data_IF_736772765708
#
_entry.id   IF_736772765708
#
_cell.length_a   1.000
_cell.length_b   1.000
_cell.length_c   1.000
_cell.angle_alpha   90.00
_cell.angle_beta   90.00
_cell.angle_gamma   90.00
#
_symmetry.space_group_name_H-M   'P 1'
#
loop_
_entity.id
_entity.type
_entity.pdbx_description
1 polymer ?
#
# COMPACT_ATOMS: atom_id res chain seq x y z
N UNK A 1 16.37 12.49 7.79
CA UNK A 1 17.01 13.09 8.95
C UNK A 1 17.98 13.20 9.99
N UNK A 2 17.83 13.58 10.89
CA UNK A 2 19.47 13.97 11.72
C UNK A 2 20.36 12.11 11.66
N UNK A 3 19.37 11.39 12.08
CA UNK A 3 19.21 9.76 12.71
C UNK A 3 20.21 9.30 11.60
N UNK A 4 19.42 9.07 10.26
CA UNK A 4 20.02 8.61 9.19
C UNK A 4 20.71 8.85 8.52
N UNK A 5 21.44 10.06 9.05
CA UNK A 5 22.69 10.57 8.10
C UNK A 5 23.84 10.51 9.38
N UNK A 6 24.10 10.02 10.50
CA UNK A 6 24.70 9.97 11.36
C UNK A 6 24.65 8.97 12.58
N UNK A 7 23.78 8.01 11.91
CA UNK A 7 23.77 6.88 12.75
C UNK A 7 23.29 5.32 12.16
N UNK A 8 24.19 4.23 12.27
CA UNK A 8 23.67 2.64 11.29
C UNK A 8 22.19 2.66 11.48
N UNK A 9 21.82 3.57 12.69
CA UNK A 9 20.28 2.94 13.31
C UNK A 9 19.21 3.18 12.77
N UNK A 10 17.80 2.77 12.20
CA UNK A 10 16.50 3.55 11.63
C UNK A 10 15.83 3.47 12.69
N UNK A 11 15.21 4.24 12.93
CA UNK A 11 14.04 4.60 13.87
C UNK A 11 12.90 4.38 13.25
N UNK A 12 12.50 3.73 14.02
CA UNK A 12 10.64 2.99 13.46
C UNK A 12 9.80 3.24 14.27
N UNK A 13 8.42 3.86 14.17
CA UNK A 13 7.59 3.54 15.37
C UNK A 13 6.62 2.50 14.70
N UNK A 14 6.19 2.28 15.79
CA UNK A 14 4.55 1.23 15.61
C UNK A 14 3.63 1.25 14.73
N UNK A 15 3.90 2.83 14.32
CA UNK A 15 2.84 2.81 12.98
C UNK A 15 3.63 3.04 11.68
N UNK A 16 4.66 2.83 11.62
CA UNK A 16 5.46 2.75 9.95
C UNK A 16 5.32 1.14 9.82
N UNK A 17 5.23 0.18 10.98
CA UNK A 17 4.46 -1.34 10.79
C UNK A 17 2.91 -1.45 10.39
N UNK A 18 2.25 -0.77 10.13
CA UNK A 18 1.14 -0.82 9.41
C UNK A 18 1.09 -1.09 8.06
N UNK A 19 -0.22 -2.14 7.72
CA UNK A 19 -0.38 -2.13 6.00
C UNK A 19 -0.61 -0.90 5.29
N UNK A 20 -1.12 0.06 5.97
CA UNK A 20 -1.73 1.54 5.35
C UNK A 20 -0.56 2.09 5.18
N UNK A 21 0.67 2.23 6.10
CA UNK A 21 2.08 2.81 5.72
C UNK A 21 2.88 1.92 4.33
N UNK A 22 2.53 1.07 4.09
CA UNK A 22 3.28 0.71 2.79
C UNK A 22 2.47 1.18 1.40
N UNK A 23 3.37 2.07 0.95
CA UNK A 23 2.76 2.39 -0.75
C UNK A 23 2.77 1.71 -1.15
N UNK A 24 3.28 0.73 -2.01
CA UNK A 24 2.98 -0.22 -2.55
C UNK A 24 1.36 -0.75 -2.87
N UNK A 25 0.83 -0.76 -1.42
CA UNK A 25 -0.37 -1.41 -0.87
C UNK A 25 -1.37 -0.43 -0.94
N UNK A 26 -1.09 1.05 -0.57
CA UNK A 26 -1.90 2.17 -0.62
C UNK A 26 -2.09 1.99 -2.51
N UNK A 27 -0.80 2.01 -2.98
CA UNK A 27 -0.97 1.91 -5.19
C UNK A 27 -2.36 0.68 -5.20
N UNK A 28 -1.95 -0.51 -4.24
CA UNK A 28 -3.19 -1.69 -4.53
C UNK A 28 -4.44 -1.22 -4.20
N UNK A 29 -4.86 -0.48 -3.37
CA UNK A 29 -5.96 -0.54 -2.51
C UNK A 29 -6.53 0.94 -3.56
N UNK A 30 -5.53 1.95 -3.59
CA UNK A 30 -6.78 2.79 -5.09
C UNK A 30 -6.68 2.22 -6.18
N UNK A 31 -5.73 1.40 -6.75
CA UNK A 31 -6.37 1.21 -7.54
C UNK A 31 -7.45 -0.05 -7.90
N UNK A 32 -8.09 -0.44 -6.58
CA UNK A 32 -8.86 -1.78 -6.18
C UNK A 32 -10.11 -0.52 -6.30
N UNK A 33 -9.94 0.28 -5.64
CA UNK A 33 -11.32 1.85 -4.97
C UNK A 33 -11.62 2.35 -6.79
N UNK A 34 -10.65 2.84 -7.45
CA UNK A 34 -10.71 2.91 -8.95
C UNK A 34 -11.30 1.90 -9.90
N UNK A 35 -11.17 0.41 -9.82
CA UNK A 35 -11.64 -0.13 -10.30
C UNK A 35 -13.26 -0.62 -9.87
N UNK A 36 -13.59 -0.43 -8.61
CA UNK A 36 -14.66 -0.62 -8.02
C UNK A 36 -15.69 0.89 -8.56
N UNK A 37 -15.33 2.10 -8.39
CA UNK A 37 -15.93 3.52 -9.40
C UNK A 37 -15.27 3.97 -9.30
N UNK A 38 -15.10 4.16 -10.98
CA UNK A 38 -14.00 4.58 -11.99
C UNK A 38 -14.22 6.56 -11.67
N UNK A 39 -15.15 6.84 -11.04
CA UNK A 39 -15.33 8.35 -10.66
C UNK A 39 -14.68 9.10 -9.43
N UNK A 40 -14.09 7.74 -8.86
CA UNK A 40 -12.86 8.40 -7.34
C UNK A 40 -11.77 8.59 -7.76
N UNK A 41 -12.14 10.24 -8.03
CA UNK A 41 -11.28 11.42 -8.50
C UNK A 41 -9.62 11.05 -7.74
N UNK A 42 -10.33 10.99 -6.23
CA UNK A 42 -8.93 10.94 -5.37
C UNK A 42 -8.13 9.86 -5.14
N UNK A 43 -8.88 8.36 -5.27
CA UNK A 43 -7.94 7.40 -5.63
C UNK A 43 -7.40 7.46 -6.99
N UNK A 44 -7.90 7.75 -7.91
CA UNK A 44 -7.45 8.07 -9.22
C UNK A 44 -5.82 8.81 -9.10
N UNK A 45 -5.97 10.14 -8.75
CA UNK A 45 -5.08 11.24 -8.29
C UNK A 45 -3.76 10.61 -7.75
N UNK A 46 -4.04 10.18 -6.19
CA UNK A 46 -3.12 9.46 -5.67
C UNK A 46 -2.48 8.03 -6.37
N UNK A 47 -3.24 7.38 -7.06
CA UNK A 47 -2.52 6.58 -7.93
C UNK A 47 -1.69 6.82 -8.96
N UNK A 48 -1.90 8.06 -9.66
CA UNK A 48 -1.39 8.41 -10.70
C UNK A 48 -0.35 8.87 -10.23
N UNK A 49 -0.08 9.89 -9.19
CA UNK A 49 0.94 10.44 -8.39
C UNK A 49 2.04 9.96 -8.08
N UNK A 50 1.54 8.29 -7.41
CA UNK A 50 2.43 7.16 -6.33
C UNK A 50 2.97 6.51 -8.16
N UNK A 51 2.61 5.92 -8.77
CA UNK A 51 2.68 5.56 -10.12
C UNK A 51 4.33 6.66 -10.95
N UNK A 52 4.29 7.95 -10.86
CA UNK A 52 4.60 8.67 -11.98
C UNK A 52 5.87 8.98 -10.68
N UNK A 53 5.97 8.88 -9.57
CA UNK A 53 6.91 9.49 -9.06
C UNK A 53 7.65 8.02 -8.26
N UNK A 54 7.52 7.34 -7.77
CA UNK A 54 8.06 6.07 -7.08
C UNK A 54 8.25 5.17 -8.22
N UNK A 55 7.35 4.62 -9.56
CA UNK A 55 7.80 3.49 -9.84
C UNK A 55 8.79 4.17 -11.63
N UNK A 56 7.93 5.31 -11.96
CA UNK A 56 8.55 5.45 -13.16
C UNK A 56 9.74 6.65 -12.86
N UNK A 57 10.10 7.68 -11.38
CA UNK A 57 11.05 7.83 -10.66
C UNK A 57 10.65 9.05 -11.96
N UNK A 58 9.79 10.04 -12.43
CA UNK A 58 9.50 11.17 -12.81
C UNK A 58 9.27 12.40 -11.97
N UNK A 59 9.91 13.17 -11.89
CA UNK A 59 9.66 14.44 -11.57
C UNK A 59 8.38 15.38 -12.05
N UNK A 60 6.80 14.53 -11.75
CA UNK A 60 6.27 15.41 -12.72
C UNK A 60 5.12 16.25 -11.29
N UNK A 61 5.07 17.38 -11.51
CA UNK A 61 5.06 18.32 -10.49
C UNK A 61 3.42 17.85 -10.71
N UNK A 62 3.18 18.02 -9.42
CA UNK A 62 1.78 17.53 -8.81
C UNK A 62 0.58 18.56 -9.34
N UNK A 63 0.51 19.65 -9.56
CA UNK A 63 -0.18 20.41 -10.54
C UNK A 63 -0.37 19.85 -11.78
N UNK A 64 0.55 19.30 -12.36
CA UNK A 64 0.48 18.87 -14.20
C UNK A 64 -0.25 17.92 -14.00
N UNK A 65 -0.03 16.80 -12.81
CA UNK A 65 -1.21 15.64 -13.19
C UNK A 65 -2.42 16.20 -12.34
N UNK A 66 -2.92 16.57 -11.91
CA UNK A 66 -3.74 16.74 -10.97
C UNK A 66 -4.88 17.90 -12.13
N UNK A 67 -4.26 18.90 -12.83
CA UNK A 67 -4.49 19.63 -13.75
C UNK A 67 -5.47 19.54 -15.46
N UNK A 68 -4.71 17.71 -15.87
CA UNK A 68 -5.02 17.58 -16.43
C UNK A 68 -5.76 15.73 -16.70
N UNK A 69 -5.51 14.93 -17.64
CA UNK A 69 -6.68 13.74 -17.82
C UNK A 69 -5.30 12.47 -16.51
N UNK A 70 -6.18 12.47 -15.46
CA UNK A 70 -5.59 11.60 -14.85
C UNK A 70 -4.77 10.09 -15.45
N UNK A 71 -6.09 9.47 -16.47
CA UNK A 71 -5.74 8.21 -17.27
C UNK A 71 -4.33 8.69 -17.95
N UNK A 72 -4.11 9.34 -18.41
CA UNK A 72 -2.51 9.61 -18.99
C UNK A 72 -1.42 9.57 -18.39
N UNK A 73 -1.28 9.77 -16.70
CA UNK A 73 -0.53 9.16 -15.65
C UNK A 73 -0.41 7.61 -15.54
N UNK A 74 -1.43 6.94 -15.90
CA UNK A 74 -1.43 5.36 -15.49
C UNK A 74 -1.15 4.55 -16.68
N UNK A 75 -0.88 3.40 -16.40
CA UNK A 75 -0.46 2.43 -17.34
C UNK A 75 -1.58 1.72 -18.03
N UNK A 76 -1.61 2.29 -19.62
CA UNK A 76 -2.34 2.18 -20.36
C UNK A 76 -3.17 1.08 -20.38
N UNK A 77 -2.55 -0.45 -20.01
CA UNK A 77 -3.47 -1.65 -19.69
C UNK A 77 -4.14 -1.34 -18.64
N UNK A 78 -3.91 -0.99 -17.72
CA UNK A 78 -4.86 -0.39 -16.53
C UNK A 78 -6.22 0.20 -16.62
N UNK A 79 -6.06 1.43 -17.82
CA UNK A 79 -7.03 1.89 -18.21
C UNK A 79 -7.73 1.70 -19.08
N UNK A 80 -7.45 0.96 -19.94
CA UNK A 80 -7.72 0.28 -21.52
C UNK A 80 -8.87 -1.25 -20.48
N UNK A 81 -8.36 -1.52 -19.85
CA UNK A 81 -8.75 -3.34 -19.44
C UNK A 81 -9.39 -2.87 -17.87
N UNK A 82 -10.11 -2.00 -17.68
CA UNK A 82 -10.42 -1.59 -16.56
C UNK A 82 -11.67 -2.44 -15.90
N UNK A 83 -12.59 -2.58 -17.06
CA UNK A 83 -13.79 -3.60 -17.06
C UNK A 83 -13.22 -5.04 -16.67
N UNK A 84 -12.33 -5.41 -17.33
CA UNK A 84 -11.82 -7.18 -17.84
C UNK A 84 -11.45 -6.84 -16.09
N UNK A 85 -10.55 -6.62 -16.01
CA UNK A 85 -10.18 -6.37 -14.29
C UNK A 85 -10.71 -6.38 -13.26
N UNK A 86 -12.06 -5.57 -13.36
CA UNK A 86 -12.71 -5.70 -12.08
C UNK A 86 -13.49 -7.31 -12.32
N UNK A 87 -13.74 -7.37 -13.77
CA UNK A 87 -14.32 -9.19 -13.39
C UNK A 87 -13.88 -10.53 -12.83
N UNK A 88 -11.99 -9.99 -12.33
CA UNK A 88 -11.25 -10.77 -11.65
C UNK A 88 -11.30 -11.35 -10.48
N UNK A 89 -11.26 -12.40 -9.83
CA UNK A 89 -10.80 -12.75 -8.71
C UNK A 89 -10.46 -11.98 -7.97
N UNK A 90 -10.55 -11.75 -7.12
CA UNK A 90 -9.47 -10.29 -6.01
C UNK A 90 -8.29 -10.89 -5.77
N UNK A 91 -7.68 -12.03 -5.33
CA UNK A 91 -6.17 -12.82 -5.58
C UNK A 91 -5.79 -12.52 -6.90
N UNK A 92 -5.87 -13.11 -7.89
CA UNK A 92 -5.44 -13.16 -8.83
C UNK A 92 -5.63 -11.56 -10.07
N UNK A 93 -6.67 -10.71 -9.61
CA UNK A 93 -6.64 -9.49 -9.75
C UNK A 93 -5.50 -8.60 -8.91
N UNK A 94 -5.06 -8.84 -7.50
CA UNK A 94 -4.12 -8.11 -6.72
C UNK A 94 -3.00 -8.59 -7.33
N UNK A 95 -2.87 -9.65 -8.20
CA UNK A 95 -1.41 -10.32 -8.49
C UNK A 95 -1.10 -9.47 -10.08
N UNK A 96 -2.21 -9.21 -10.55
CA UNK A 96 -2.23 -8.75 -11.82
C UNK A 96 -2.14 -7.52 -11.87
N UNK A 97 -2.48 -6.25 -10.81
CA UNK A 97 -2.02 -5.40 -10.55
C UNK A 97 -0.72 -5.13 -9.52
N UNK A 98 -0.38 -5.96 -9.17
CA UNK A 98 0.98 -5.66 -8.65
C UNK A 98 2.29 -5.78 -9.76
N UNK A 99 2.12 -6.76 -11.07
CA UNK A 99 2.89 -6.75 -11.93
C UNK A 99 2.32 -6.20 -12.96
N UNK A 100 1.34 -5.14 -12.94
CA UNK A 100 0.76 -3.85 -13.81
C UNK A 100 1.22 -2.74 -13.59
N UNK A 101 1.64 -2.44 -12.28
CA UNK A 101 1.98 -1.00 -11.79
C UNK A 101 3.73 -1.78 -11.11
N UNK A 102 4.28 -2.70 -12.24
CA UNK A 102 5.50 -2.97 -11.55
C UNK A 102 5.85 -2.57 -10.01
N UNK A 103 4.85 -2.90 -9.16
CA UNK A 103 5.18 -2.55 -7.75
C UNK A 103 6.57 -3.35 -6.55
N UNK A 104 7.20 -3.99 -7.62
CA UNK A 104 8.04 -5.21 -7.21
C UNK A 104 9.64 -3.72 -7.50
N UNK A 105 9.26 -2.47 -7.93
CA UNK A 105 10.62 -1.80 -8.09
C UNK A 105 10.73 -0.62 -6.73
N UNK A 106 9.29 -0.80 -6.16
CA UNK A 106 9.36 0.19 -4.92
C UNK A 106 9.98 -0.88 -3.97
N UNK A 107 11.38 -0.04 -3.41
CA UNK A 107 12.12 -0.84 -2.49
C UNK A 107 11.54 -0.85 -0.93
N UNK A 108 11.82 -1.77 -0.14
CA UNK A 108 11.39 -2.18 1.08
C UNK A 108 10.13 -2.24 1.78
N UNK A 109 9.26 -3.01 0.37
CA UNK A 109 8.11 -3.08 0.18
C UNK A 109 7.47 -4.16 0.66
N UNK A 110 8.75 -5.60 0.84
CA UNK A 110 8.57 -6.65 0.59
C UNK A 110 7.35 -7.34 1.88
N UNK A 111 7.86 -7.02 2.88
CA UNK A 111 7.34 -7.59 3.76
C UNK A 111 6.23 -7.22 4.67
N UNK A 112 5.55 -5.96 3.71
CA UNK A 112 4.14 -5.63 3.39
C UNK A 112 3.52 -6.28 2.78
N UNK A 113 4.04 -6.70 1.57
CA UNK A 113 2.95 -7.24 0.18
C UNK A 113 3.08 -8.81 1.00
N UNK A 114 3.94 -9.31 1.72
CA UNK A 114 3.53 -10.90 2.28
C UNK A 114 2.50 -10.61 2.76
N UNK A 115 2.44 -10.14 3.59
CA UNK A 115 1.66 -9.93 5.31
C UNK A 115 0.33 -9.36 4.83
N UNK A 116 0.31 -8.78 3.31
CA UNK A 116 -0.86 -8.18 2.73
C UNK A 116 -1.88 -9.27 2.56
N UNK A 117 -0.95 -9.95 1.56
CA UNK A 117 -1.34 -11.14 0.52
C UNK A 117 -2.06 -12.51 1.42
N UNK A 118 -0.96 -12.76 2.49
CA UNK A 118 -1.27 -13.41 3.58
C UNK A 118 -2.86 -13.38 4.00
N UNK A 119 -2.86 -11.81 4.93
CA UNK A 119 -4.18 -11.38 4.77
C UNK A 119 -5.44 -11.62 3.74
N UNK A 120 -5.18 -10.93 2.89
CA UNK A 120 -6.07 -11.46 2.02
C UNK A 120 -6.30 -13.19 1.49
N UNK A 121 -5.61 -13.69 1.75
CA UNK A 121 -5.99 -15.50 1.79
C UNK A 121 -6.81 -16.25 2.71
N UNK A 122 -6.64 -15.03 3.62
CA UNK A 122 -7.07 -15.50 5.01
C UNK A 122 -8.76 -14.89 5.10
N UNK A 123 -9.27 -13.95 4.31
CA UNK A 123 -9.80 -13.02 4.09
C UNK A 123 -10.96 -13.74 2.99
N UNK A 124 -10.47 -14.45 1.85
CA UNK A 124 -11.23 -15.09 1.50
C UNK A 124 -11.17 -16.32 1.66
N UNK A 125 -11.04 -16.98 2.71
CA UNK A 125 -11.59 -18.62 3.41
C UNK A 125 -12.97 -18.24 3.99
N UNK A 126 -13.66 -17.15 4.12
CA UNK A 126 -14.53 -17.02 5.25
C UNK A 126 -15.48 -15.73 4.15
N UNK A 127 -14.97 -14.95 3.14
CA UNK A 127 -15.80 -13.95 2.68
C UNK A 127 -15.90 -14.04 1.04
N UNK A 128 -16.86 -13.55 0.47
CA UNK A 128 -16.46 -13.53 -1.18
C UNK A 128 -15.61 -13.13 -1.53
N UNK A 129 -15.50 -13.10 -2.79
CA UNK A 129 -14.46 -11.84 -3.87
C UNK A 129 -14.86 -10.86 -4.41
N UNK A 130 -15.62 -10.36 -3.55
CA UNK A 130 -16.08 -9.04 -4.35
C UNK A 130 -15.64 -8.41 -3.54
N UNK A 131 -15.11 -7.06 -4.66
CA UNK A 131 -14.20 -5.90 -4.30
C UNK A 131 -14.43 -4.92 -3.57
N UNK A 132 -16.31 -4.37 -3.70
CA UNK A 132 -16.48 -3.54 -2.77
C UNK A 132 -16.96 -3.73 -1.20
N UNK A 133 -17.06 -5.52 -0.61
CA UNK A 133 -16.97 -5.79 0.52
C UNK A 133 -15.25 -6.12 1.00
N UNK A 134 -14.25 -6.41 -0.03
CA UNK A 134 -13.20 -6.44 0.63
C UNK A 134 -12.39 -4.74 1.12
N UNK A 135 -12.82 -4.00 0.04
CA UNK A 135 -12.58 -2.44 0.17
C UNK A 135 -13.04 -2.06 1.67
N UNK A 136 -14.30 -2.59 2.00
CA UNK A 136 -14.98 -2.06 3.62
C UNK A 136 -13.94 -2.74 4.85
N UNK A 137 -13.91 -3.78 4.30
CA UNK A 137 -13.18 -4.94 5.51
C UNK A 137 -11.92 -4.29 5.53
N UNK A 138 -10.90 -4.06 4.39
CA UNK A 138 -9.86 -3.20 4.13
C UNK A 138 -9.66 -2.33 5.37
N UNK A 139 -10.85 -1.04 5.74
CA UNK A 139 -10.66 0.08 5.78
C UNK A 139 -11.10 -0.12 7.05
N UNK A 140 -12.29 -1.42 7.72
CA UNK A 140 -12.34 -1.14 8.87
C UNK A 140 -11.72 -2.26 9.92
N UNK A 141 -10.51 -3.20 9.09
CA UNK A 141 -10.25 -4.01 10.28
C UNK A 141 -8.67 -4.41 9.55
N UNK A 142 -8.09 -3.74 8.36
CA UNK A 142 -6.59 -4.59 7.92
C UNK A 142 -5.88 -3.60 8.07
N UNK A 143 -6.37 -1.94 7.76
CA UNK A 143 -5.13 -1.52 7.00
C UNK A 143 -4.50 -0.53 8.19
N UNK A 144 -4.87 -1.17 9.71
CA UNK A 144 -4.03 -0.44 10.26
C UNK A 144 -3.23 -1.64 11.44
N UNK A 145 -3.56 -2.72 10.55
CA UNK A 145 -3.19 -3.99 11.28
C UNK A 145 -1.36 -4.18 11.22
N UNK A 146 -0.74 -4.22 11.41
CA UNK A 146 0.60 -4.34 11.57
C UNK A 146 1.56 -5.83 11.36
N UNK A 147 2.49 -5.25 10.13
CA UNK A 147 3.00 -6.35 10.11
C UNK A 147 4.11 -7.23 11.87
N UNK A 148 4.80 -8.18 11.38
CA UNK A 148 5.73 -9.03 12.38
C UNK A 148 6.77 -7.69 12.73
N UNK A 149 7.06 -7.72 13.78
CA UNK A 149 8.31 -6.32 13.58
C UNK A 149 9.49 -7.05 13.99
N UNK A 150 9.68 -8.54 14.14
CA UNK A 150 10.85 -9.47 13.98
C UNK A 150 11.52 -8.97 12.58
N UNK A 151 11.16 -8.47 11.68
CA UNK A 151 11.35 -8.45 10.25
C UNK A 151 12.37 -7.46 9.94
N UNK A 152 12.16 -6.00 11.10
CA UNK A 152 13.03 -4.86 10.88
C UNK A 152 13.72 -4.21 11.70
N UNK A 153 15.15 -4.22 11.58
CA UNK A 153 15.87 -3.99 12.37
C UNK A 153 16.09 -2.62 12.30
N UNK A 154 16.20 -2.10 13.71
CA UNK A 154 15.77 -0.55 14.34
C UNK A 154 15.56 -0.19 15.40
N UNK A 155 15.55 1.17 16.09
CA UNK A 155 15.28 1.66 17.27
C UNK A 155 13.80 1.71 17.16
N UNK A 156 13.23 0.79 18.49
CA UNK A 156 11.67 1.40 18.05
C UNK A 156 11.16 2.29 18.96
N UNK A 157 10.14 3.14 18.54
CA UNK A 157 10.11 4.48 19.40
C UNK A 157 8.22 4.07 19.42
N UNK A 158 8.16 3.62 20.83
CA UNK A 158 6.63 3.27 21.77
C UNK A 158 5.91 4.55 21.92
N UNK A 159 4.57 4.28 22.32
CA UNK A 159 3.85 5.35 23.61
C UNK A 159 4.59 4.70 24.75
N UNK A 160 4.41 5.66 25.31
CA UNK A 160 4.44 4.96 27.02
C UNK A 160 3.21 3.72 27.22
N UNK A 161 2.13 4.06 27.35
CA UNK A 161 0.79 3.48 27.19
C UNK A 161 0.95 1.43 26.52
N UNK A 162 1.88 1.89 25.10
CA UNK A 162 2.26 0.21 24.45
C UNK A 162 3.60 0.05 25.36
N UNK A 163 3.98 0.72 26.13
CA UNK A 163 5.46 -0.33 26.85
C UNK A 163 5.25 -0.32 28.06
N UNK A 164 3.77 -0.51 28.37
CA UNK A 164 3.60 -0.86 29.71
C UNK A 164 3.83 -2.12 29.87
N UNK A 165 4.17 -3.38 30.52
CA UNK A 165 4.26 -4.74 30.72
C UNK A 165 5.51 -5.27 29.64
N UNK A 166 6.31 -4.83 29.24
CA UNK A 166 7.16 -4.50 27.92
C UNK A 166 8.87 -4.55 29.00
N UNK A 167 9.83 -5.44 28.97
CA UNK A 167 11.06 -5.01 29.47
C UNK A 167 12.05 -5.25 28.45
N UNK A 168 12.40 -4.08 28.44
CA UNK A 168 13.87 -3.34 27.79
C UNK A 168 15.01 -3.61 28.43
N UNK A 169 16.06 -4.38 27.43
CA UNK A 169 17.31 -4.27 27.88
C UNK A 169 18.09 -2.87 28.25
N UNK A 170 17.79 -1.84 27.24
CA UNK A 170 18.57 -0.66 27.59
C UNK A 170 16.83 0.41 27.03
N UNK A 171 16.75 1.28 27.48
CA UNK A 171 15.63 2.54 27.19
C UNK A 171 16.54 4.15 27.23
#
# INVERSE_FOLDING_TARGET
DYFDKHTPYRIVSDEAFRLDASLAICMLMDALRLLNNPNDCIAQAQLATAYQHEVLKQDADLNTILLNDLNAFLPSAFVDHMETLRLMPLYELLEKLFNLFQLSLIEEQDAYLFSFFDKVSEYLKDHSSELTAFIAHWEEKLCAQTIPSGEIEGIRILSIHKSKGLEYPTV
#
